data_IF_313640040073
#
_entry.id   IF_313640040073
#
_cell.length_a   1.000
_cell.length_b   1.000
_cell.length_c   1.000
_cell.angle_alpha   90.00
_cell.angle_beta   90.00
_cell.angle_gamma   90.00
#
_symmetry.space_group_name_H-M   'P 1'
#
loop_
_entity.id
_entity.type
_entity.pdbx_description
1 polymer ?
#
# COMPACT_ATOMS: atom_id res chain seq x y z
N UNK A 1 20.22 6.72 42.03
CA UNK A 1 19.87 7.96 42.47
C UNK A 1 20.84 8.69 42.87
N UNK A 2 21.45 9.88 42.57
CA UNK A 2 22.17 10.46 42.63
C UNK A 2 22.50 11.14 44.05
N UNK A 3 23.65 11.12 44.96
CA UNK A 3 23.82 12.50 46.04
C UNK A 3 23.45 13.20 46.43
N UNK A 4 22.70 13.85 44.89
CA UNK A 4 22.42 15.61 45.03
C UNK A 4 21.17 15.03 45.16
N UNK A 5 20.44 14.62 44.91
CA UNK A 5 18.87 14.25 45.15
C UNK A 5 18.44 14.20 46.80
N UNK A 6 19.07 13.60 47.24
CA UNK A 6 19.08 13.32 49.18
C UNK A 6 19.32 15.22 49.67
N UNK A 7 20.27 15.48 49.15
CA UNK A 7 20.70 17.24 49.66
C UNK A 7 19.90 17.61 49.67
N UNK A 8 18.71 18.48 48.37
CA UNK A 8 17.77 19.35 48.14
C UNK A 8 16.63 18.64 49.32
N UNK A 9 16.21 17.44 49.16
CA UNK A 9 15.46 17.14 49.64
C UNK A 9 15.12 16.96 51.75
N UNK A 10 16.56 16.97 51.83
CA UNK A 10 17.25 17.41 53.53
C UNK A 10 16.99 18.72 53.56
N UNK A 11 17.39 20.16 52.71
CA UNK A 11 17.21 21.56 52.67
C UNK A 11 16.00 21.67 52.82
N UNK A 12 14.95 21.08 52.38
CA UNK A 12 13.87 21.51 52.14
C UNK A 12 13.08 21.11 53.30
N UNK A 13 13.45 19.66 53.90
CA UNK A 13 12.44 19.18 55.36
C UNK A 13 12.53 19.99 56.63
N UNK A 14 14.59 20.47 56.14
CA UNK A 14 14.71 21.37 57.36
C UNK A 14 14.34 22.79 57.37
N UNK A 15 13.70 23.66 56.29
CA UNK A 15 13.17 24.68 56.05
C UNK A 15 12.25 25.11 56.52
N UNK A 16 11.12 24.56 55.65
CA UNK A 16 9.69 24.52 55.58
C UNK A 16 9.24 24.68 57.03
N UNK A 17 9.59 23.81 58.42
CA UNK A 17 8.98 23.59 59.47
C UNK A 17 8.91 24.94 60.74
N UNK A 18 9.73 26.20 59.91
CA UNK A 18 9.94 27.11 60.71
C UNK A 18 8.82 28.03 59.77
N UNK A 19 8.03 28.33 59.15
CA UNK A 19 7.55 29.27 58.40
C UNK A 19 5.79 29.58 58.72
N UNK A 20 5.09 28.12 59.12
CA UNK A 20 3.62 28.47 58.77
C UNK A 20 2.97 27.60 60.13
N UNK A 21 3.71 26.80 60.76
CA UNK A 21 2.92 26.20 61.95
C UNK A 21 2.10 25.19 61.57
N UNK A 22 1.58 24.34 62.24
CA UNK A 22 1.10 23.29 62.42
C UNK A 22 -0.36 22.88 61.51
N UNK A 23 -0.86 23.78 60.77
CA UNK A 23 -1.52 24.02 59.37
C UNK A 23 -1.00 24.19 58.34
N UNK A 24 0.33 24.54 58.36
CA UNK A 24 0.88 24.51 57.04
C UNK A 24 1.68 22.93 56.73
N UNK A 25 1.73 22.38 57.29
CA UNK A 25 2.47 20.60 57.62
C UNK A 25 1.96 19.61 56.20
N UNK A 26 0.04 19.85 56.51
CA UNK A 26 -0.19 19.46 55.19
C UNK A 26 -0.39 19.64 54.26
N UNK A 27 -0.06 20.80 54.11
CA UNK A 27 0.14 21.47 52.11
C UNK A 27 1.87 21.51 51.89
N UNK A 28 2.67 21.73 52.93
CA UNK A 28 4.25 21.16 52.41
C UNK A 28 4.20 19.51 52.21
N UNK A 29 3.87 18.32 52.39
CA UNK A 29 3.25 17.21 52.48
C UNK A 29 2.48 16.72 51.08
N UNK A 30 1.82 17.64 50.97
CA UNK A 30 1.18 17.89 49.53
C UNK A 30 2.17 18.03 48.23
N UNK A 31 2.74 19.28 48.56
CA UNK A 31 3.71 19.77 47.49
C UNK A 31 4.73 19.05 47.75
N UNK A 32 5.29 18.47 48.80
CA UNK A 32 6.24 17.40 48.61
C UNK A 32 5.98 15.69 47.73
N UNK A 33 4.75 15.25 47.90
CA UNK A 33 4.32 14.23 47.27
C UNK A 33 4.03 14.60 45.63
N UNK A 34 3.40 15.92 45.07
CA UNK A 34 3.31 16.59 44.25
C UNK A 34 4.76 16.87 43.23
N UNK A 35 5.67 17.51 44.05
CA UNK A 35 6.94 17.03 43.95
C UNK A 35 7.55 15.93 43.29
N UNK A 36 7.26 14.90 44.21
CA UNK A 36 7.66 13.53 44.12
C UNK A 36 7.13 12.88 42.88
N UNK A 37 5.76 12.76 42.93
CA UNK A 37 5.31 12.34 41.86
C UNK A 37 5.63 13.33 40.55
N UNK A 38 5.77 14.41 40.02
CA UNK A 38 6.15 15.13 39.28
C UNK A 38 7.85 14.62 38.64
N UNK A 39 8.36 14.44 39.78
CA UNK A 39 9.77 14.12 39.25
C UNK A 39 9.68 12.42 39.16
N UNK A 40 8.49 11.58 39.83
CA UNK A 40 8.48 10.44 39.15
C UNK A 40 8.05 10.22 37.45
N UNK A 41 6.93 11.12 37.57
CA UNK A 41 6.66 11.03 36.21
C UNK A 41 7.11 11.56 35.08
N UNK A 42 8.04 12.47 35.34
CA UNK A 42 9.31 12.88 34.20
C UNK A 42 10.21 12.01 33.98
N UNK A 43 11.16 11.23 35.14
CA UNK A 43 11.60 9.89 35.30
C UNK A 43 11.30 8.55 34.37
N UNK A 44 9.82 8.47 34.38
CA UNK A 44 9.05 7.36 34.01
C UNK A 44 9.23 7.75 32.30
N UNK A 45 8.96 8.63 32.04
CA UNK A 45 8.80 8.99 30.57
C UNK A 45 10.28 9.10 29.78
N UNK A 46 11.12 9.07 30.77
CA UNK A 46 12.92 9.05 30.09
C UNK A 46 13.37 7.72 30.35
N UNK A 47 13.16 7.11 31.35
CA UNK A 47 13.47 5.72 31.97
C UNK A 47 13.18 4.40 30.57
N UNK A 48 11.77 4.29 30.24
CA UNK A 48 11.53 2.98 29.27
C UNK A 48 12.39 3.10 27.97
N UNK A 49 13.18 4.17 27.25
CA UNK A 49 14.00 3.70 26.58
C UNK A 49 15.14 3.43 26.61
N UNK A 50 15.71 3.74 27.88
CA UNK A 50 17.28 3.19 28.27
C UNK A 50 16.97 1.35 28.82
N UNK A 51 15.60 0.82 29.09
CA UNK A 51 15.52 -0.49 29.80
C UNK A 51 15.14 -1.03 28.47
N UNK A 52 15.16 -0.82 27.07
CA UNK A 52 14.41 -1.54 26.32
C UNK A 52 15.54 -1.47 25.19
N UNK A 53 16.42 -0.79 25.05
CA UNK A 53 17.58 -0.69 24.22
C UNK A 53 18.82 -1.80 24.98
N UNK A 54 18.72 -1.63 26.43
CA UNK A 54 19.44 -2.72 27.15
C UNK A 54 20.03 -4.38 26.76
N UNK A 55 19.62 -4.78 25.74
CA UNK A 55 20.26 -6.22 24.92
C UNK A 55 21.04 -6.05 24.30
N UNK A 56 21.38 -5.20 23.23
CA UNK A 56 22.13 -4.89 22.70
C UNK A 56 22.60 -3.29 21.73
N UNK A 57 23.05 -2.34 23.68
CA UNK A 57 22.58 -1.10 23.26
C UNK A 57 23.94 -0.56 22.15
N UNK A 58 25.10 -1.18 21.69
CA UNK A 58 26.38 -1.15 21.26
C UNK A 58 25.88 -1.02 19.77
N UNK A 59 24.97 -2.70 19.12
CA UNK A 59 24.65 -2.63 18.09
C UNK A 59 23.39 -1.32 17.74
N UNK A 60 22.29 -1.14 18.43
CA UNK A 60 21.56 0.11 18.08
C UNK A 60 22.06 1.22 17.65
N UNK A 61 23.27 1.86 18.49
CA UNK A 61 23.81 3.32 18.57
C UNK A 61 24.63 3.06 17.63
N UNK A 62 25.40 2.09 16.90
CA UNK A 62 26.09 1.85 15.80
C UNK A 62 25.32 1.97 14.46
N UNK A 63 24.38 1.49 14.70
CA UNK A 63 23.26 1.05 13.17
C UNK A 63 22.59 2.40 13.13
N UNK A 64 22.22 3.47 14.18
CA UNK A 64 21.26 4.58 14.50
C UNK A 64 22.23 5.48 13.82
N UNK A 65 23.76 5.51 14.17
CA UNK A 65 24.44 6.70 13.46
C UNK A 65 25.28 5.86 12.17
N UNK A 66 24.86 4.85 11.91
CA UNK A 66 25.43 4.57 10.62
C UNK A 66 24.42 4.89 9.64
N UNK A 67 22.94 4.89 10.13
CA UNK A 67 22.02 5.17 9.50
C UNK A 67 21.75 6.30 9.57
N UNK A 68 21.81 7.35 10.03
CA UNK A 68 21.83 8.75 10.03
C UNK A 68 22.48 8.98 9.24
N UNK A 69 24.11 8.57 8.99
CA UNK A 69 25.14 9.04 7.92
C UNK A 69 24.75 9.20 6.94
N UNK A 70 23.85 7.95 6.53
CA UNK A 70 23.18 7.70 5.12
C UNK A 70 22.41 8.24 4.39
N UNK A 71 21.58 8.65 5.49
CA UNK A 71 20.07 9.46 5.32
C UNK A 71 21.32 11.44 5.11
N UNK A 72 22.41 11.58 5.63
CA UNK A 72 22.53 12.70 5.15
C UNK A 72 23.18 12.74 4.31
N UNK A 73 24.20 11.74 3.96
CA UNK A 73 24.71 11.68 2.48
C UNK A 73 23.95 11.74 1.23
N UNK A 74 23.07 11.42 1.47
CA UNK A 74 22.05 10.66 0.29
C UNK A 74 21.23 12.27 -0.46
N UNK A 75 21.64 13.93 0.80
CA UNK A 75 21.45 15.32 0.38
C UNK A 75 22.50 15.53 -0.25
N UNK A 76 23.87 14.74 -0.71
CA UNK A 76 25.13 14.77 -1.35
C UNK A 76 26.08 16.09 -0.88
N UNK A 77 25.76 16.29 0.59
CA UNK A 77 26.47 16.63 1.01
C UNK A 77 26.55 16.69 2.81
N UNK A 78 27.27 16.78 3.81
CA UNK A 78 26.90 16.64 5.16
C UNK A 78 27.00 18.24 5.75
N UNK A 79 25.97 18.65 5.98
CA UNK A 79 25.92 20.27 6.27
C UNK A 79 25.85 20.38 8.02
N UNK A 80 26.26 21.45 8.24
CA UNK A 80 26.73 21.69 10.03
C UNK A 80 25.44 21.17 10.48
N UNK A 81 24.41 21.36 9.91
CA UNK A 81 23.08 21.33 10.89
C UNK A 81 23.13 19.66 11.06
N UNK A 82 23.47 19.03 10.39
CA UNK A 82 22.94 17.81 10.34
C UNK A 82 24.33 16.62 10.84
N UNK A 83 25.67 17.61 11.77
CA UNK A 83 26.86 17.51 12.25
C UNK A 83 26.55 17.72 13.64
N UNK A 84 25.80 18.98 13.83
CA UNK A 84 24.99 19.52 15.42
C UNK A 84 24.02 18.51 15.53
N UNK A 85 23.30 17.56 15.26
CA UNK A 85 22.16 17.02 15.34
C UNK A 85 22.76 15.89 16.13
N UNK A 86 23.89 15.27 15.20
CA UNK A 86 25.00 14.21 15.06
C UNK A 86 25.35 14.26 16.92
N UNK A 87 26.02 15.19 17.73
CA UNK A 87 26.49 16.07 19.05
C UNK A 87 25.36 15.80 20.08
N UNK A 88 23.87 16.44 19.31
CA UNK A 88 23.07 16.59 20.30
C UNK A 88 22.28 15.34 20.44
N UNK A 89 22.36 14.22 19.66
CA UNK A 89 21.85 12.88 19.57
C UNK A 89 22.58 12.06 20.41
N UNK A 90 24.24 12.02 20.47
CA UNK A 90 25.39 11.67 21.42
C UNK A 90 24.58 12.20 23.08
N UNK A 91 24.42 13.34 23.26
CA UNK A 91 23.98 13.60 24.28
C UNK A 91 23.03 13.71 24.63
N UNK A 92 21.90 13.58 24.07
CA UNK A 92 20.88 12.55 24.60
C UNK A 92 20.52 11.53 24.82
N UNK A 93 21.55 10.39 24.45
CA UNK A 93 21.22 9.09 24.64
C UNK A 93 22.37 8.89 25.52
N UNK A 94 23.24 10.49 26.52
CA UNK A 94 23.74 10.04 27.53
C UNK A 94 24.85 9.14 27.16
N UNK A 95 25.80 8.80 26.32
CA UNK A 95 26.53 8.30 26.04
C UNK A 95 28.17 8.53 26.40
N UNK A 96 28.97 7.69 27.06
CA UNK A 96 30.58 7.93 27.89
C UNK A 96 30.94 8.02 26.31
N UNK A 97 32.60 8.53 27.04
CA UNK A 97 33.73 9.00 26.15
C UNK A 97 33.89 8.23 24.92
N UNK A 98 33.42 6.63 25.78
CA UNK A 98 34.08 5.53 24.47
C UNK A 98 33.08 5.47 23.63
N UNK A 99 31.83 5.57 23.44
CA UNK A 99 30.68 5.57 23.20
C UNK A 99 30.73 6.76 21.89
N UNK A 100 31.23 7.97 22.46
CA UNK A 100 30.89 8.95 21.37
C UNK A 100 31.91 9.12 20.27
N UNK A 101 33.06 8.11 20.79
CA UNK A 101 34.34 8.03 19.15
C UNK A 101 33.49 7.40 18.44
N UNK A 102 32.56 5.64 19.53
CA UNK A 102 31.96 4.98 18.02
C UNK A 102 30.57 5.62 17.26
N UNK A 103 29.99 6.53 17.74
CA UNK A 103 29.41 7.13 17.07
C UNK A 103 29.61 8.04 15.63
N UNK A 104 30.37 8.79 15.90
CA UNK A 104 31.43 9.38 14.36
C UNK A 104 32.00 8.78 13.87
N UNK A 105 32.63 7.33 14.60
CA UNK A 105 32.91 6.32 13.29
C UNK A 105 31.68 5.70 12.55
N UNK A 106 30.83 5.26 13.13
CA UNK A 106 29.81 4.92 13.02
C UNK A 106 28.90 5.69 11.38
N UNK A 107 28.90 6.95 12.07
CA UNK A 107 28.15 7.62 11.05
C UNK A 107 28.88 8.48 10.02
N UNK A 108 30.71 7.84 9.68
CA UNK A 108 31.23 7.94 8.43
C UNK A 108 31.32 6.88 7.76
N UNK A 109 30.98 6.03 8.43
CA UNK A 109 30.98 4.58 7.89
C UNK A 109 29.50 4.58 7.04
N UNK A 110 28.70 5.19 7.51
CA UNK A 110 27.12 5.47 6.99
C UNK A 110 26.92 6.17 5.72
N UNK A 111 28.22 6.83 5.64
CA UNK A 111 28.15 8.00 4.32
C UNK A 111 29.16 7.04 3.15
N UNK A 112 29.45 5.77 3.41
CA UNK A 112 29.72 5.18 2.53
C UNK A 112 28.87 4.66 1.06
N UNK A 113 29.22 4.91 0.24
CA UNK A 113 28.92 4.64 -1.03
C UNK A 113 27.95 3.14 -1.18
N UNK A 114 28.57 2.54 -0.78
CA UNK A 114 28.18 0.78 -0.39
C UNK A 114 27.83 0.54 0.54
N UNK A 115 27.41 1.14 1.77
CA UNK A 115 26.84 0.86 2.80
C UNK A 115 25.81 -0.02 2.99
N UNK A 116 25.39 -1.75 3.31
CA UNK A 116 24.68 -2.41 3.20
C UNK A 116 23.47 -1.96 4.07
N UNK A 117 22.76 -1.15 4.09
CA UNK A 117 21.76 -0.24 4.18
C UNK A 117 20.66 -1.42 4.87
N UNK A 118 20.19 -2.11 4.36
CA UNK A 118 18.78 -3.49 4.29
C UNK A 118 19.94 -4.71 5.26
N UNK A 119 21.50 -5.08 5.41
CA UNK A 119 21.69 -6.28 5.75
C UNK A 119 21.87 -5.83 7.53
N UNK A 120 22.41 -4.22 7.39
CA UNK A 120 22.44 -3.59 8.83
C UNK A 120 21.39 -3.90 9.48
N UNK A 121 19.95 -3.44 8.65
CA UNK A 121 18.59 -2.93 8.87
C UNK A 121 18.18 -4.14 10.02
N UNK A 122 18.06 -5.08 8.60
CA UNK A 122 17.62 -6.50 9.18
C UNK A 122 18.43 -7.39 10.47
N UNK A 123 19.43 -7.03 9.95
CA UNK A 123 20.14 -7.77 11.92
C UNK A 123 19.97 -6.69 13.13
N UNK A 124 19.43 -5.43 13.17
CA UNK A 124 18.66 -4.58 13.85
C UNK A 124 17.70 -5.33 14.23
N UNK A 125 17.07 -5.70 13.66
CA UNK A 125 15.28 -5.71 13.47
C UNK A 125 15.12 -7.19 13.96
N UNK A 126 16.22 -8.34 13.80
CA UNK A 126 16.22 -9.77 14.41
C UNK A 126 16.78 -9.07 16.11
N UNK A 127 17.34 -8.18 16.32
CA UNK A 127 18.03 -8.27 17.74
C UNK A 127 16.58 -7.35 19.07
N UNK A 128 15.64 -6.30 18.13
CA UNK A 128 14.54 -5.93 18.53
C UNK A 128 13.51 -6.10 17.97
N UNK A 129 12.99 -7.66 17.14
CA UNK A 129 12.04 -7.59 16.71
C UNK A 129 10.88 -8.30 18.03
N UNK A 130 10.86 -8.37 19.04
CA UNK A 130 10.54 -8.45 20.12
C UNK A 130 9.88 -7.21 20.61
N UNK A 131 10.60 -5.86 20.24
CA UNK A 131 10.43 -5.05 21.40
C UNK A 131 9.60 -3.57 20.19
N UNK A 132 8.29 -3.63 19.45
CA UNK A 132 8.34 -2.76 18.35
C UNK A 132 8.70 -1.30 19.18
N UNK A 133 8.38 -0.99 20.24
CA UNK A 133 8.75 0.28 20.58
C UNK A 133 9.57 0.62 20.79
N UNK A 134 11.72 0.06 20.46
CA UNK A 134 12.61 0.50 20.14
C UNK A 134 12.75 0.42 18.88
N UNK A 135 11.94 -0.21 17.91
CA UNK A 135 12.46 0.11 16.36
C UNK A 135 11.66 1.35 15.75
N UNK A 136 9.88 1.82 16.98
CA UNK A 136 9.52 2.82 16.23
C UNK A 136 10.10 3.77 16.96
N UNK A 137 10.89 3.69 18.17
CA UNK A 137 12.13 4.79 18.77
C UNK A 137 13.01 5.24 17.85
N UNK A 138 13.88 3.84 16.98
CA UNK A 138 15.14 3.81 16.06
C UNK A 138 14.57 4.62 14.72
N UNK A 139 13.48 4.58 14.41
CA UNK A 139 12.88 5.19 13.63
C UNK A 139 12.57 6.49 13.43
N UNK A 140 12.15 7.21 14.42
CA UNK A 140 11.75 8.56 15.24
C UNK A 140 13.43 9.20 14.49
N UNK A 141 14.56 8.57 15.67
CA UNK A 141 15.50 9.27 15.26
C UNK A 141 15.81 9.32 14.11
N UNK A 142 16.27 8.53 13.62
CA UNK A 142 16.20 8.28 11.43
C UNK A 142 15.21 9.59 11.03
N UNK A 143 13.84 10.05 11.04
CA UNK A 143 13.37 10.60 10.75
C UNK A 143 13.39 12.08 11.36
N UNK A 144 14.14 12.35 12.44
CA UNK A 144 14.65 13.81 12.67
C UNK A 144 15.99 14.27 12.44
N UNK A 145 16.74 13.23 12.07
CA UNK A 145 17.93 13.49 10.66
C UNK A 145 17.59 13.74 9.33
N UNK A 146 16.40 13.17 8.93
CA UNK A 146 15.99 13.49 7.24
C UNK A 146 15.39 14.64 7.37
N UNK A 147 14.39 15.30 8.49
CA UNK A 147 14.09 16.74 8.45
C UNK A 147 14.44 17.26 8.73
N UNK A 148 15.71 17.84 9.35
CA UNK A 148 16.66 18.57 9.86
C UNK A 148 16.38 19.86 9.47
N UNK A 149 15.98 20.45 7.60
CA UNK A 149 15.55 21.48 6.83
C UNK A 149 13.77 21.41 6.83
N UNK A 150 13.45 20.50 7.30
CA UNK A 150 11.36 20.68 7.76
C UNK A 150 11.11 19.85 6.13
N UNK A 151 11.87 19.34 5.32
CA UNK A 151 11.67 18.86 4.15
C UNK A 151 12.29 17.82 4.27
N UNK A 152 11.54 16.44 2.96
CA UNK A 152 11.72 15.30 3.08
C UNK A 152 12.17 14.52 1.20
N UNK A 153 13.52 14.78 0.82
CA UNK A 153 13.85 14.71 -0.40
C UNK A 153 13.53 13.06 -0.96
N UNK A 154 13.68 13.53 -1.95
CA UNK A 154 13.35 12.03 -2.63
C UNK A 154 14.08 10.95 -2.28
N UNK A 155 15.27 10.89 -1.77
CA UNK A 155 16.31 9.85 -1.69
C UNK A 155 16.67 9.99 -0.61
N UNK A 156 16.64 10.26 1.09
CA UNK A 156 16.15 10.59 2.02
C UNK A 156 14.59 9.93 2.11
N UNK A 157 13.46 9.77 1.78
CA UNK A 157 12.24 9.23 1.54
C UNK A 157 12.61 7.57 0.83
N UNK A 158 13.42 7.71 0.20
CA UNK A 158 13.78 5.73 -0.32
C UNK A 158 14.70 5.28 0.81
N UNK A 159 14.97 5.89 1.48
CA UNK A 159 15.98 5.02 2.61
C UNK A 159 15.12 5.13 3.84
N UNK A 160 14.39 5.83 4.24
CA UNK A 160 13.17 5.52 4.97
C UNK A 160 11.93 4.35 4.79
N UNK A 161 12.01 4.35 3.57
CA UNK A 161 10.91 3.10 2.73
C UNK A 161 11.67 1.98 3.11
N UNK A 162 13.00 2.07 2.88
CA UNK A 162 13.72 0.61 3.05
C UNK A 162 13.84 0.32 4.68
N UNK A 163 13.97 1.06 5.87
CA UNK A 163 13.65 1.02 6.76
C UNK A 163 11.92 0.68 7.65
N UNK A 164 11.32 1.25 6.85
CA UNK A 164 9.74 0.53 6.79
C UNK A 164 9.47 -0.73 6.36
N UNK A 165 10.31 -0.97 5.24
CA UNK A 165 9.75 -2.71 5.16
C UNK A 165 10.47 -3.39 5.58
N UNK A 166 11.72 -3.09 6.07
CA UNK A 166 12.75 -4.30 6.76
C UNK A 166 12.39 -4.29 8.07
N UNK A 167 12.00 -3.19 8.87
CA UNK A 167 11.05 -3.32 10.48
C UNK A 167 9.60 -3.80 10.45
N UNK A 168 8.69 -4.17 9.23
CA UNK A 168 7.69 -4.35 9.01
C UNK A 168 6.72 -3.61 9.53
N UNK A 169 7.03 -2.26 9.58
CA UNK A 169 6.70 -0.82 10.06
C UNK A 169 5.95 -0.31 8.86
N UNK A 170 4.03 -0.10 8.88
CA UNK A 170 3.54 0.85 7.77
C UNK A 170 4.33 2.16 7.58
N UNK A 171 5.41 2.32 6.66
CA UNK A 171 5.74 4.05 6.18
C UNK A 171 4.67 4.99 6.93
N UNK A 172 3.78 4.76 6.75
CA UNK A 172 2.97 5.69 7.23
C UNK A 172 2.16 5.95 8.27
N UNK A 173 2.46 5.24 9.39
CA UNK A 173 2.63 4.51 10.94
C UNK A 173 4.10 5.30 11.21
N UNK A 174 5.01 5.00 10.66
CA UNK A 174 6.38 5.73 11.09
C UNK A 174 6.03 7.10 10.65
N UNK A 175 5.91 7.73 9.83
CA UNK A 175 5.57 8.86 9.90
C UNK A 175 4.59 9.87 10.41
N UNK A 176 3.66 9.05 10.79
CA UNK A 176 2.50 9.58 12.13
C UNK A 176 3.05 9.93 13.31
N UNK A 177 4.19 8.86 13.64
CA UNK A 177 4.86 9.18 14.96
C UNK A 177 6.05 10.29 14.91
N UNK A 178 6.52 10.13 13.15
CA UNK A 178 7.23 11.70 13.36
C UNK A 178 6.04 13.21 13.61
N UNK A 179 5.28 13.11 13.07
CA UNK A 179 4.49 14.37 13.01
C UNK A 179 3.83 14.46 14.67
N UNK A 180 3.98 13.49 15.42
CA UNK A 180 3.63 13.52 17.00
C UNK A 180 4.52 14.09 17.83
N UNK A 181 5.84 13.84 16.94
CA UNK A 181 7.20 14.08 18.03
C UNK A 181 7.73 15.64 17.57
N UNK A 182 7.36 16.27 16.05
CA UNK A 182 8.23 17.08 16.17
C UNK A 182 7.21 18.30 16.59
N UNK A 183 6.95 17.65 17.99
CA UNK A 183 6.18 19.49 18.65
C UNK A 183 7.15 20.75 19.09
N UNK A 184 9.08 21.11 18.36
CA UNK A 184 8.99 21.74 18.59
C UNK A 184 8.84 23.47 17.43
N UNK A 185 7.82 23.79 17.71
CA UNK A 185 7.39 25.62 17.23
C UNK A 185 7.34 25.62 15.77
N UNK A 186 6.72 24.37 14.89
CA UNK A 186 6.56 24.91 13.29
C UNK A 186 5.48 24.37 12.72
N UNK A 187 4.24 25.11 12.29
CA UNK A 187 3.07 24.92 11.92
C UNK A 187 3.53 24.21 10.48
N UNK A 188 4.59 24.79 9.85
CA UNK A 188 4.76 24.13 8.77
C UNK A 188 5.13 22.95 8.30
N UNK A 189 5.82 21.84 9.41
CA UNK A 189 5.78 20.64 9.20
C UNK A 189 4.56 19.60 8.88
N UNK A 190 3.81 20.02 9.63
CA UNK A 190 2.10 19.82 9.32
C UNK A 190 1.54 19.60 8.15
N UNK A 191 1.99 21.22 7.47
CA UNK A 191 1.15 21.34 6.14
C UNK A 191 2.03 21.07 5.05
N UNK A 192 3.02 20.47 5.27
CA UNK A 192 4.14 20.03 4.44
C UNK A 192 3.68 18.67 4.16
N UNK A 193 3.85 18.33 5.00
CA UNK A 193 3.49 16.64 5.35
C UNK A 193 2.00 16.23 4.64
N UNK A 194 0.85 16.81 5.67
CA UNK A 194 -0.12 16.73 4.57
C UNK A 194 -0.78 16.62 3.66
N UNK A 195 0.19 17.57 2.45
CA UNK A 195 -0.01 17.58 1.32
C UNK A 195 1.12 16.55 0.42
N UNK A 196 2.00 16.78 0.55
CA UNK A 196 2.49 15.38 0.35
C UNK A 196 2.27 13.82 0.21
N UNK A 197 1.68 13.47 1.62
CA UNK A 197 0.83 12.77 1.63
C UNK A 197 -0.27 12.64 1.13
N UNK A 198 -0.81 13.50 0.66
CA UNK A 198 -2.01 13.79 -0.10
C UNK A 198 -2.23 13.31 -1.29
N UNK A 199 -0.85 14.18 -1.45
CA UNK A 199 -0.74 14.00 -3.74
C UNK A 199 -0.03 12.98 -3.80
N UNK A 200 0.18 12.38 -2.94
CA UNK A 200 0.88 10.33 -2.71
C UNK A 200 -0.36 9.51 -2.55
N UNK A 201 -1.49 9.70 -2.01
CA UNK A 201 -2.66 8.94 -1.91
C UNK A 201 -3.72 8.61 -3.15
N UNK A 202 -3.46 10.60 -3.82
CA UNK A 202 -3.87 10.47 -5.02
C UNK A 202 -4.07 10.27 -6.28
N UNK A 203 -2.56 10.13 -6.53
CA UNK A 203 -1.60 9.24 -7.24
C UNK A 203 -1.76 8.07 -7.11
N UNK A 204 -1.66 7.41 -6.37
CA UNK A 204 -1.99 6.24 -6.33
C UNK A 204 -3.50 5.18 -6.80
N UNK A 205 -4.47 6.37 -6.15
CA UNK A 205 -5.64 6.15 -6.66
C UNK A 205 -5.98 6.27 -7.61
N UNK A 206 -5.26 7.29 -8.22
CA UNK A 206 -5.34 7.55 -9.89
C UNK A 206 -4.51 6.50 -10.73
N UNK A 207 -3.77 5.90 -10.57
CA UNK A 207 -3.12 4.94 -11.28
C UNK A 207 -4.02 3.60 -10.63
N UNK A 208 -4.44 3.25 -9.64
CA UNK A 208 -5.96 2.08 -9.70
C UNK A 208 -7.02 2.19 -10.77
N UNK A 209 -7.27 3.53 -10.42
CA UNK A 209 -8.81 4.09 -11.77
C UNK A 209 -8.14 4.16 -13.02
N UNK A 210 -6.98 4.24 -13.21
CA UNK A 210 -6.52 3.99 -14.55
C UNK A 210 -5.94 2.80 -15.19
N UNK A 211 -5.61 1.81 -14.19
CA UNK A 211 -5.41 0.28 -14.32
C UNK A 211 -7.04 -0.24 -14.54
N UNK A 212 -8.10 0.08 -13.98
CA UNK A 212 -9.47 -0.51 -14.24
C UNK A 212 -9.61 0.18 -15.03
N UNK A 213 -10.24 1.63 -15.80
CA UNK A 213 -10.43 2.10 -16.79
C UNK A 213 -9.88 1.37 -18.22
N UNK A 214 -8.23 0.92 -17.88
CA UNK A 214 -7.65 0.04 -18.82
C UNK A 214 -7.96 -1.13 -19.01
N UNK A 215 -8.28 -2.19 -17.69
CA UNK A 215 -9.03 -3.47 -18.16
C UNK A 215 -10.32 -3.24 -18.34
N UNK A 216 -11.35 -2.55 -18.29
CA UNK A 216 -12.58 -2.21 -18.76
C UNK A 216 -12.77 -1.83 -19.94
N UNK A 217 -11.56 -1.16 -20.92
CA UNK A 217 -11.57 -1.25 -22.47
C UNK A 217 -11.29 -1.61 -22.33
N UNK A 218 -10.14 -2.59 -22.35
CA UNK A 218 -9.72 -4.03 -22.95
C UNK A 218 -11.17 -4.57 -23.23
N UNK A 219 -11.60 -5.41 -22.16
CA UNK A 219 -12.43 -6.15 -21.73
C UNK A 219 -13.74 -6.05 -22.88
N UNK A 220 -13.89 -4.58 -23.23
CA UNK A 220 -15.12 -4.05 -24.14
C UNK A 220 -14.78 -4.07 -25.22
N UNK A 221 -13.36 -3.86 -25.70
CA UNK A 221 -12.78 -3.86 -27.15
C UNK A 221 -12.72 -5.47 -27.20
N UNK A 222 -12.45 -6.48 -26.56
CA UNK A 222 -12.63 -7.85 -26.75
C UNK A 222 -13.65 -8.50 -26.86
N UNK A 223 -15.09 -7.87 -26.47
CA UNK A 223 -16.40 -8.22 -26.74
C UNK A 223 -16.80 -7.71 -28.13
N UNK A 224 -16.67 -6.51 -28.36
CA UNK A 224 -16.67 -6.10 -29.68
C UNK A 224 -15.90 -6.91 -30.95
N UNK A 225 -14.48 -7.10 -30.52
CA UNK A 225 -13.86 -7.46 -31.31
C UNK A 225 -14.66 -9.26 -31.87
N UNK A 226 -14.89 -9.96 -30.34
CA UNK A 226 -15.35 -11.47 -30.64
C UNK A 226 -16.93 -11.15 -31.16
N UNK A 227 -18.06 -10.15 -31.33
CA UNK A 227 -19.11 -9.61 -32.01
C UNK A 227 -19.02 -9.17 -33.67
N UNK A 228 -17.98 -8.86 -33.89
CA UNK A 228 -17.67 -8.15 -35.02
C UNK A 228 -17.08 -9.94 -35.90
N UNK A 229 -16.06 -10.48 -35.08
CA UNK A 229 -15.81 -11.63 -36.13
C UNK A 229 -17.30 -12.41 -36.05
N UNK A 230 -17.69 -12.72 -34.95
CA UNK A 230 -19.24 -13.60 -35.53
C UNK A 230 -19.88 -12.85 -36.32
N UNK A 231 -20.06 -11.95 -36.61
CA UNK A 231 -20.77 -11.08 -37.49
C UNK A 231 -20.44 -10.85 -38.97
N UNK A 232 -19.23 -11.58 -38.93
CA UNK A 232 -18.26 -11.88 -40.15
C UNK A 232 -18.49 -13.08 -40.54
N UNK A 233 -18.55 -13.78 -40.10
CA UNK A 233 -19.04 -15.29 -40.14
C UNK A 233 -19.78 -15.97 -40.47
N UNK A 234 -21.23 -14.93 -39.84
CA UNK A 234 -22.19 -14.40 -40.49
C UNK A 234 -22.91 -14.68 -41.74
N UNK A 235 -22.48 -13.62 -41.89
CA UNK A 235 -22.12 -12.97 -43.45
C UNK A 235 -22.07 -13.77 -44.65
N UNK A 236 -20.53 -14.08 -43.98
CA UNK A 236 -20.14 -15.16 -45.38
C UNK A 236 -20.70 -16.24 -45.24
N UNK A 237 -21.42 -17.26 -44.25
CA UNK A 237 -21.49 -18.13 -44.16
C UNK A 237 -22.96 -18.15 -44.66
N UNK A 238 -24.14 -16.90 -45.40
CA UNK A 238 -24.90 -17.05 -46.03
C UNK A 238 -24.77 -17.44 -47.64
N UNK A 239 -23.53 -17.28 -48.10
CA UNK A 239 -23.52 -17.47 -48.99
C UNK A 239 -23.07 -18.56 -49.47
N UNK A 240 -22.88 -20.15 -48.92
CA UNK A 240 -21.79 -20.99 -49.16
C UNK A 240 -23.39 -22.42 -49.91
N UNK A 241 -22.72 -23.56 -50.68
CA UNK A 241 -23.21 -23.57 -51.52
C UNK A 241 -24.05 -24.68 -51.32
N UNK A 242 -24.94 -25.37 -52.25
CA UNK A 242 -26.19 -26.50 -51.98
C UNK A 242 -25.21 -27.48 -51.16
N UNK A 243 -25.46 -28.32 -50.51
CA UNK A 243 -25.59 -29.36 -50.20
C UNK A 243 -26.61 -30.51 -51.03
N UNK A 244 -26.14 -30.86 -51.78
CA UNK A 244 -27.03 -32.11 -52.79
C UNK A 244 -27.51 -33.21 -51.75
N UNK A 245 -27.65 -32.47 -50.48
CA UNK A 245 -29.16 -33.17 -49.33
C UNK A 245 -30.40 -33.78 -49.71
N UNK A 246 -31.13 -34.86 -49.78
CA UNK A 246 -31.59 -35.28 -50.00
C UNK A 246 -32.88 -34.54 -49.81
N UNK A 247 -33.72 -34.98 -51.30
CA UNK A 247 -35.47 -33.59 -51.03
C UNK A 247 -36.13 -33.97 -49.45
N UNK A 248 -36.53 -35.11 -49.29
CA UNK A 248 -36.91 -35.63 -47.64
C UNK A 248 -36.31 -34.99 -46.72
N UNK A 249 -34.83 -35.14 -46.95
CA UNK A 249 -34.13 -34.04 -45.11
C UNK A 249 -34.14 -33.17 -45.45
N UNK A 250 -34.45 -32.28 -46.67
CA UNK A 250 -34.64 -30.74 -46.22
C UNK A 250 -36.26 -30.50 -45.53
N UNK A 251 -37.24 -31.39 -45.54
CA UNK A 251 -38.22 -31.20 -45.09
C UNK A 251 -38.36 -31.09 -44.20
N UNK A 252 -37.88 -32.45 -43.51
CA UNK A 252 -37.73 -33.15 -42.08
C UNK A 252 -37.35 -31.89 -40.93
N UNK A 253 -35.57 -31.38 -41.80
CA UNK A 253 -35.28 -30.17 -40.85
C UNK A 253 -35.94 -29.49 -40.98
N UNK A 254 -36.82 -29.19 -41.62
CA UNK A 254 -37.70 -27.56 -41.20
C UNK A 254 -39.01 -28.66 -40.50
N UNK A 255 -39.28 -29.41 -40.46
CA UNK A 255 -40.41 -30.52 -39.28
C UNK A 255 -41.62 -30.00 -39.82
N UNK A 256 -41.42 -30.30 -41.29
CA UNK A 256 -42.85 -29.92 -42.23
C UNK A 256 -43.03 -30.88 -43.36
N UNK A 257 -44.00 -30.72 -43.78
CA UNK A 257 -44.51 -31.58 -44.44
C UNK A 257 -44.17 -31.61 -46.18
N UNK A 258 -43.97 -32.49 -47.07
CA UNK A 258 -43.87 -31.97 -48.40
C UNK A 258 -44.85 -31.59 -48.94
N UNK A 259 -46.00 -31.24 -48.59
CA UNK A 259 -46.82 -31.11 -49.45
C UNK A 259 -47.74 -30.05 -48.47
N UNK A 260 -46.70 -28.87 -47.37
CA UNK A 260 -47.02 -28.02 -47.07
C UNK A 260 -46.84 -26.64 -47.86
N UNK A 261 -47.94 -26.16 -47.50
CA UNK A 261 -47.82 -24.32 -48.45
C UNK A 261 -46.44 -23.00 -48.14
N UNK A 262 -46.54 -22.67 -49.09
CA UNK A 262 -45.76 -21.60 -49.11
C UNK A 262 -45.79 -20.98 -47.68
N UNK A 263 -46.62 -20.60 -47.38
CA UNK A 263 -46.61 -19.53 -46.31
C UNK A 263 -46.31 -20.35 -44.76
N UNK A 264 -46.66 -21.67 -45.13
CA UNK A 264 -46.34 -22.74 -43.86
C UNK A 264 -44.66 -22.87 -43.65
N UNK A 265 -44.23 -23.20 -45.00
CA UNK A 265 -42.73 -23.01 -45.05
C UNK A 265 -41.90 -21.93 -44.25
N UNK A 266 -42.17 -20.91 -44.42
CA UNK A 266 -42.01 -19.11 -44.30
C UNK A 266 -42.19 -19.03 -43.09
N UNK A 267 -43.21 -19.31 -42.43
CA UNK A 267 -43.12 -19.49 -40.83
C UNK A 267 -42.40 -20.22 -40.16
N UNK A 268 -42.83 -21.83 -40.30
CA UNK A 268 -41.80 -22.75 -39.65
C UNK A 268 -40.20 -22.20 -39.77
N UNK A 269 -39.64 -21.74 -41.21
CA UNK A 269 -38.54 -21.21 -41.22
C UNK A 269 -38.05 -19.60 -40.22
N UNK A 270 -38.63 -18.84 -40.36
CA UNK A 270 -38.87 -17.95 -38.97
C UNK A 270 -38.88 -18.17 -37.69
N UNK A 271 -39.78 -19.37 -37.74
CA UNK A 271 -40.09 -20.06 -36.03
C UNK A 271 -38.46 -20.24 -35.68
N UNK A 272 -38.40 -21.62 -36.37
CA UNK A 272 -36.90 -21.66 -36.09
C UNK A 272 -35.99 -20.83 -35.65
N UNK A 273 -35.38 -19.96 -36.66
CA UNK A 273 -34.22 -18.66 -36.53
C UNK A 273 -34.56 -17.95 -35.72
N UNK A 274 -35.85 -17.93 -35.24
CA UNK A 274 -36.38 -16.75 -33.50
C UNK A 274 -35.99 -17.82 -32.55
N UNK A 275 -35.79 -18.92 -32.71
CA UNK A 275 -35.57 -20.01 -31.82
C UNK A 275 -33.70 -20.16 -31.65
N UNK A 276 -33.18 -20.31 -32.30
CA UNK A 276 -31.83 -21.14 -32.65
C UNK A 276 -30.77 -19.49 -33.15
N UNK A 277 -31.50 -18.73 -33.25
CA UNK A 277 -30.88 -17.05 -34.02
C UNK A 277 -29.86 -16.94 -32.48
N UNK A 278 -28.23 -16.80 -33.00
CA UNK A 278 -27.37 -16.84 -32.04
C UNK A 278 -27.33 -15.68 -31.53
N UNK A 279 -27.99 -14.44 -32.07
CA UNK A 279 -28.11 -13.41 -31.17
C UNK A 279 -28.75 -13.08 -30.10
N UNK A 280 -29.75 -14.02 -29.77
CA UNK A 280 -30.59 -14.26 -28.67
C UNK A 280 -29.18 -14.89 -27.49
N UNK A 281 -29.28 -16.29 -28.43
CA UNK A 281 -28.08 -17.18 -27.64
C UNK A 281 -26.94 -16.64 -26.80
N UNK A 282 -26.46 -15.13 -27.40
CA UNK A 282 -25.24 -14.87 -26.82
C UNK A 282 -25.87 -14.18 -25.61
N UNK A 283 -27.01 -13.74 -25.68
CA UNK A 283 -28.08 -12.56 -24.00
C UNK A 283 -28.16 -13.55 -23.25
N UNK A 284 -27.91 -15.08 -23.45
CA UNK A 284 -27.84 -16.13 -22.65
C UNK A 284 -26.93 -16.42 -21.88
N UNK A 285 -25.64 -15.99 -22.05
CA UNK A 285 -24.09 -16.13 -21.44
C UNK A 285 -24.20 -17.84 -21.69
N UNK A 286 -23.96 -18.21 -23.28
CA UNK A 286 -23.99 -19.57 -23.09
C UNK A 286 -22.98 -20.02 -23.44
N UNK A 287 -22.31 -21.22 -23.18
CA UNK A 287 -20.46 -21.46 -23.53
C UNK A 287 -20.24 -21.81 -24.96
N UNK A 288 -19.23 -21.54 -25.16
CA UNK A 288 -18.61 -21.60 -26.54
C UNK A 288 -18.52 -23.13 -27.22
N UNK A 289 -19.16 -23.83 -26.77
CA UNK A 289 -19.95 -25.34 -27.20
C UNK A 289 -20.79 -25.33 -28.08
N UNK A 290 -22.00 -24.70 -26.53
CA UNK A 290 -23.29 -24.29 -27.06
C UNK A 290 -23.67 -23.31 -28.10
N UNK A 291 -22.51 -22.18 -28.33
CA UNK A 291 -22.91 -21.16 -29.75
C UNK A 291 -22.68 -21.85 -30.82
N UNK A 292 -21.81 -23.24 -31.02
CA UNK A 292 -21.24 -23.56 -32.14
C UNK A 292 -22.38 -24.75 -32.42
N UNK A 293 -23.12 -25.95 -31.62
CA UNK A 293 -24.43 -26.18 -32.18
C UNK A 293 -25.28 -25.68 -32.73
N UNK A 294 -25.72 -24.07 -31.65
CA UNK A 294 -26.44 -23.31 -32.43
C UNK A 294 -26.20 -22.91 -33.59
N UNK A 295 -25.07 -22.35 -33.69
CA UNK A 295 -24.42 -22.09 -35.81
C UNK A 295 -25.00 -23.01 -36.67
N UNK A 296 -24.25 -24.49 -35.73
CA UNK A 296 -24.79 -25.58 -36.71
C UNK A 296 -26.14 -25.75 -37.14
N UNK A 297 -27.11 -26.09 -36.26
CA UNK A 297 -28.13 -25.95 -36.20
C UNK A 297 -28.83 -24.99 -37.34
N UNK A 298 -28.49 -23.34 -36.98
CA UNK A 298 -28.89 -22.78 -37.68
C UNK A 298 -28.71 -22.54 -39.51
N UNK A 299 -27.06 -22.97 -39.55
CA UNK A 299 -27.16 -23.57 -40.85
C UNK A 299 -27.58 -24.05 -41.34
N UNK A 300 -27.88 -25.77 -41.21
CA UNK A 300 -29.05 -26.44 -41.54
C UNK A 300 -30.14 -26.15 -41.61
N UNK A 301 -30.57 -25.63 -41.36
CA UNK A 301 -32.01 -24.68 -41.22
C UNK A 301 -31.95 -23.68 -42.71
N UNK A 302 -31.68 -22.69 -43.08
CA UNK A 302 -31.08 -21.91 -43.52
C UNK A 302 -30.66 -22.74 -45.30
N UNK A 303 -29.93 -23.95 -45.39
CA UNK A 303 -29.70 -24.36 -46.37
C UNK A 303 -30.73 -25.77 -46.63
N UNK A 304 -31.77 -26.12 -45.31
CA UNK A 304 -32.94 -26.70 -45.92
C UNK A 304 -33.75 -25.45 -46.72
N UNK A 305 -34.18 -24.65 -46.02
CA UNK A 305 -35.32 -23.31 -46.72
C UNK A 305 -34.35 -23.10 -48.35
N UNK A 306 -33.30 -22.96 -48.41
CA UNK A 306 -32.92 -22.29 -49.51
C UNK A 306 -32.78 -23.49 -50.63
N UNK A 307 -32.68 -24.83 -50.32
CA UNK A 307 -33.03 -26.23 -51.04
C UNK A 307 -34.84 -25.96 -51.46
N UNK A 308 -35.69 -25.96 -50.49
CA UNK A 308 -36.98 -25.43 -50.87
C UNK A 308 -37.61 -24.71 -51.48
N UNK A 309 -36.92 -23.08 -51.33
CA UNK A 309 -36.79 -22.23 -52.17
C UNK A 309 -36.64 -22.48 -53.24
N UNK A 310 -35.65 -23.00 -54.09
CA UNK A 310 -35.46 -23.25 -55.04
C UNK A 310 -35.74 -24.75 -56.15
N UNK A 311 -36.75 -25.52 -55.13
CA UNK A 311 -37.33 -26.49 -55.53
C UNK A 311 -38.77 -26.01 -56.24
N UNK A 312 -39.56 -25.05 -55.38
CA UNK A 312 -40.60 -24.56 -55.08
C UNK A 312 -40.84 -23.33 -56.02
N UNK A 313 -39.44 -22.58 -56.43
CA UNK A 313 -39.45 -21.12 -57.37
C UNK A 313 -40.92 -20.03 -56.68
N UNK A 314 -40.69 -20.17 -55.34
CA UNK A 314 -41.24 -18.96 -54.86
C UNK A 314 -40.48 -18.08 -54.29
N UNK A 315 -40.62 -16.27 -54.53
CA UNK A 315 -39.95 -15.35 -54.15
C UNK A 315 -39.97 -15.26 -52.71
#
# INVERSE_FOLDING_TARGET
MSKIGFGICFLVLWYLPKRFGVSGMLLDIVLIILILFYLYAVHIVNDGAEASIATDRNLYIVVLFEVAGQVCAAKGHVSEADRSRVYAMTKALKLDAETEVLTRYAFNTGQMQNYPLRARLSRLYDAYSHDKHVLMLFCKHILEFALIDGRLHNNERHILKIMADEFHIPYAQMLIFASQTVHRQNNEYHHHYWQTNEQWKQQQRQQQQRQQQQRQQQQRQQQQRQQQQYRQQWQSNTQSPPVEESYDDAYQVLGISANASVQEIKQAYRRLMNKYHPDKLVKQKLSAAETQQATEHTQRIQAAYACIKKLRGFV
#
